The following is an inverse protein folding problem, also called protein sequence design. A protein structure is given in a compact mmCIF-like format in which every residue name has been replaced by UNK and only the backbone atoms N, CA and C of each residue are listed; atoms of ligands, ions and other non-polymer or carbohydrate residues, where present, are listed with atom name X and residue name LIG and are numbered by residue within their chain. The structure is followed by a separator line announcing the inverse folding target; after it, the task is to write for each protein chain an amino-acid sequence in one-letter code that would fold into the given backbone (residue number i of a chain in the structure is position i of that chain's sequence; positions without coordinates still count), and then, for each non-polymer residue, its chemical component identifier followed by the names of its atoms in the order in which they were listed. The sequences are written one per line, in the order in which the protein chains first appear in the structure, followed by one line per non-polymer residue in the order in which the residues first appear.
data_IF_067811191266
#
_entry.id   IF_067811191266
#
_cell.length_a   1.000
_cell.length_b   1.000
_cell.length_c   1.000
_cell.angle_alpha   90.00
_cell.angle_beta   90.00
_cell.angle_gamma   90.00
#
_symmetry.space_group_name_H-M   'P 1'
#
loop_
_entity.id
_entity.type
_entity.pdbx_description
1 polymer ?
#
# COMPACT_ATOMS: atom_id res chain seq x y z
N UNK A 1 -33.62 -2.81 -4.45
CA UNK A 1 -32.37 -2.76 -5.27
C UNK A 1 -31.85 -1.17 -4.48
N UNK A 2 -32.37 0.61 -5.02
CA UNK A 2 -32.45 1.21 -4.72
C UNK A 2 -32.14 1.76 -3.07
N UNK A 3 -33.41 1.21 -2.65
CA UNK A 3 -33.41 1.50 -1.16
C UNK A 3 -32.23 0.63 -0.58
N UNK A 4 -31.71 -0.79 -0.69
CA UNK A 4 -30.43 -1.42 -0.38
C UNK A 4 -29.56 -0.59 -0.39
N UNK A 5 -29.10 0.24 -1.89
CA UNK A 5 -27.98 0.41 -2.05
C UNK A 5 -27.64 1.89 -1.25
N UNK A 6 -28.70 2.34 -0.61
CA UNK A 6 -28.88 3.83 0.06
C UNK A 6 -28.89 3.84 1.36
N UNK A 7 -29.18 2.67 1.89
CA UNK A 7 -28.88 1.61 3.60
C UNK A 7 -27.65 1.48 3.74
N UNK A 8 -27.02 0.76 2.39
CA UNK A 8 -25.28 0.22 2.27
C UNK A 8 -24.66 1.85 2.40
N UNK A 9 -25.04 2.89 1.86
CA UNK A 9 -24.31 4.46 1.56
C UNK A 9 -24.24 4.65 2.92
N UNK A 10 -25.13 4.58 3.34
CA UNK A 10 -25.83 5.40 5.06
C UNK A 10 -25.24 4.84 6.01
N UNK A 11 -24.53 3.17 5.81
CA UNK A 11 -23.94 2.56 6.61
C UNK A 11 -22.82 2.48 6.62
N UNK A 12 -22.14 2.70 5.10
CA UNK A 12 -21.00 2.82 5.10
C UNK A 12 -20.29 4.60 5.53
N UNK A 13 -21.07 5.47 5.43
CA UNK A 13 -20.45 6.79 6.07
C UNK A 13 -21.07 7.27 7.26
N UNK A 14 -22.07 6.50 7.80
CA UNK A 14 -21.46 6.36 9.49
C UNK A 14 -20.60 5.78 10.28
N UNK A 15 -20.30 4.54 9.90
CA UNK A 15 -19.00 4.19 10.23
C UNK A 15 -17.84 4.72 9.49
N UNK A 16 -17.48 5.41 8.58
CA UNK A 16 -15.84 6.09 8.39
C UNK A 16 -16.51 7.30 9.40
N UNK A 17 -17.53 7.96 9.75
CA UNK A 17 -17.51 9.26 10.61
C UNK A 17 -17.34 8.77 11.86
N UNK A 18 -18.08 7.53 12.60
CA UNK A 18 -17.58 6.80 13.44
C UNK A 18 -16.32 6.55 13.92
N UNK A 19 -15.49 5.92 13.30
CA UNK A 19 -14.18 5.62 13.16
C UNK A 19 -13.18 7.15 13.63
N UNK A 20 -13.69 8.17 12.35
CA UNK A 20 -13.01 9.24 12.68
C UNK A 20 -13.25 9.83 14.02
N UNK A 21 -14.16 9.83 14.13
CA UNK A 21 -14.72 10.42 15.85
C UNK A 21 -13.88 10.02 17.00
N UNK A 22 -14.02 8.55 17.06
CA UNK A 22 -13.45 7.37 18.19
C UNK A 22 -11.67 7.87 17.85
N UNK A 23 -11.01 7.99 16.71
CA UNK A 23 -9.77 8.41 16.61
C UNK A 23 -9.26 10.18 16.96
N UNK A 24 -10.42 11.13 17.21
CA UNK A 24 -10.66 12.41 17.63
C UNK A 24 -11.05 12.40 19.52
N UNK A 25 -11.37 11.16 19.69
CA UNK A 25 -11.52 11.05 20.98
C UNK A 25 -10.39 10.15 21.72
N UNK A 26 -9.47 9.50 21.41
CA UNK A 26 -8.29 8.94 21.71
C UNK A 26 -7.21 9.21 20.38
N UNK A 27 -6.61 10.43 20.25
CA UNK A 27 -5.55 10.44 19.99
C UNK A 27 -4.52 10.21 20.00
N UNK A 28 -3.25 9.69 19.43
CA UNK A 28 -2.21 8.84 19.49
C UNK A 28 -0.99 9.97 20.50
N UNK A 29 -1.19 11.16 20.49
CA UNK A 29 -0.88 12.61 21.29
C UNK A 29 -1.51 12.47 22.46
N UNK A 30 -1.97 11.97 23.70
CA UNK A 30 -2.42 12.77 24.78
C UNK A 30 -1.99 13.12 25.06
N UNK A 31 -2.93 14.24 25.71
CA UNK A 31 -2.99 16.03 26.52
C UNK A 31 -2.61 15.05 27.84
N UNK A 32 -1.33 15.85 28.62
CA UNK A 32 -1.18 15.54 30.16
C UNK A 32 -2.70 15.62 30.93
N UNK A 33 -3.22 16.89 30.62
CA UNK A 33 -4.74 16.97 31.41
C UNK A 33 -5.76 16.61 30.45
N UNK A 34 -6.96 16.67 30.16
CA UNK A 34 -8.00 16.55 29.36
C UNK A 34 -8.61 17.43 28.85
N UNK A 35 -8.34 17.20 27.91
CA UNK A 35 -8.87 18.68 27.48
C UNK A 35 -9.83 18.54 26.09
N UNK A 36 -11.20 19.55 26.09
CA UNK A 36 -12.31 19.30 24.79
C UNK A 36 -11.58 19.10 23.38
N UNK A 37 -12.50 19.00 22.37
CA UNK A 37 -11.82 18.01 20.98
C UNK A 37 -11.04 19.28 20.03
N UNK A 38 -11.81 20.24 20.62
CA UNK A 38 -11.13 21.93 19.86
C UNK A 38 -9.63 22.17 20.32
N UNK A 39 -9.38 22.01 21.64
CA UNK A 39 -7.78 22.11 22.11
C UNK A 39 -6.78 20.79 21.81
N UNK A 40 -7.59 19.61 22.25
CA UNK A 40 -6.85 18.13 21.23
C UNK A 40 -6.32 18.48 20.05
N UNK A 41 -7.14 19.28 18.95
CA UNK A 41 -7.03 19.13 17.28
C UNK A 41 -5.55 20.47 17.35
N UNK A 42 -5.86 21.98 18.24
CA UNK A 42 -4.56 22.56 18.38
C UNK A 42 -3.56 22.07 18.77
N UNK A 43 -3.71 21.43 20.09
CA UNK A 43 -2.31 20.53 20.18
C UNK A 43 -1.59 19.61 19.28
N UNK A 44 -2.54 18.81 18.20
CA UNK A 44 -1.90 18.15 17.43
C UNK A 44 -1.06 18.60 16.25
N UNK A 45 -2.15 19.53 16.21
CA UNK A 45 -1.57 20.99 15.00
C UNK A 45 0.11 21.75 14.98
N UNK A 46 -0.24 21.95 16.63
CA UNK A 46 1.21 22.56 16.83
C UNK A 46 2.35 21.39 17.03
N UNK A 47 1.83 20.45 17.62
CA UNK A 47 2.78 19.48 17.97
C UNK A 47 3.38 18.96 16.31
N UNK A 48 2.54 18.79 15.18
CA UNK A 48 2.60 18.82 14.38
C UNK A 48 3.69 19.91 13.10
N UNK A 49 3.63 20.88 13.72
CA UNK A 49 3.60 22.54 13.22
C UNK A 49 5.66 22.09 14.03
N UNK A 50 5.63 22.11 15.11
CA UNK A 50 6.78 22.00 15.98
C UNK A 50 8.09 20.87 15.11
N UNK A 51 7.62 19.38 14.84
CA UNK A 51 7.62 18.70 14.29
C UNK A 51 8.35 18.90 13.04
N UNK A 52 7.96 18.95 12.05
CA UNK A 52 7.98 19.57 10.69
C UNK A 52 9.11 20.58 11.02
N UNK A 53 9.12 21.66 11.59
CA UNK A 53 10.20 22.44 11.81
C UNK A 53 11.56 21.94 12.04
N UNK A 54 11.85 21.06 13.35
CA UNK A 54 12.62 20.11 13.65
C UNK A 54 13.35 19.47 12.68
N UNK A 55 12.43 18.66 11.62
CA UNK A 55 13.16 17.79 10.96
C UNK A 55 13.12 17.85 9.31
N UNK A 56 13.26 18.40 8.56
CA UNK A 56 13.60 18.77 7.37
C UNK A 56 13.10 17.43 6.52
N UNK A 57 13.25 15.96 7.05
CA UNK A 57 13.18 14.65 6.41
C UNK A 57 11.52 15.07 6.64
N UNK A 58 10.77 14.97 7.74
CA UNK A 58 9.37 14.63 8.58
C UNK A 58 8.77 15.82 7.09
N UNK A 59 9.28 17.16 7.55
CA UNK A 59 8.56 18.04 6.55
C UNK A 59 8.21 18.01 5.11
N UNK A 60 9.36 17.12 4.47
CA UNK A 60 9.18 16.75 3.07
C UNK A 60 8.12 15.79 2.97
N UNK A 61 8.29 14.42 4.02
CA UNK A 61 7.33 13.52 3.92
C UNK A 61 5.84 14.77 3.96
N UNK A 62 5.72 14.98 5.27
CA UNK A 62 4.18 15.36 5.50
C UNK A 62 3.89 16.05 4.54
N UNK A 63 4.54 16.80 3.53
CA UNK A 63 4.12 17.50 2.55
C UNK A 63 3.61 16.65 1.22
N UNK A 64 4.73 15.79 1.10
CA UNK A 64 4.27 14.38 0.08
C UNK A 64 3.07 13.54 0.55
N UNK A 65 2.80 13.73 1.62
CA UNK A 65 1.21 12.81 2.19
C UNK A 65 0.24 13.39 1.99
N UNK A 66 0.21 15.02 2.22
CA UNK A 66 -0.70 16.46 1.96
C UNK A 66 -1.03 16.11 0.36
N UNK A 67 0.27 16.40 -0.52
CA UNK A 67 0.39 16.31 -1.89
C UNK A 67 -0.87 15.20 -2.28
N UNK A 68 0.15 14.12 -2.01
CA UNK A 68 -1.18 13.05 -2.40
C UNK A 68 -2.35 12.84 -2.41
N UNK A 69 -2.77 13.40 -0.74
CA UNK A 69 -4.22 13.09 -0.39
C UNK A 69 -4.62 14.21 -1.63
N UNK A 70 -4.43 15.34 -1.56
CA UNK A 70 -4.82 16.66 -2.75
C UNK A 70 -5.53 15.81 -4.10
N UNK A 71 -4.18 15.37 -4.50
CA UNK A 71 -4.26 15.19 -6.12
C UNK A 71 -5.05 13.86 -5.61
N UNK A 72 -5.01 12.56 -4.70
CA UNK A 72 -5.74 11.99 -4.39
C UNK A 72 -7.78 12.24 -5.16
N UNK A 73 -7.87 13.33 -4.16
CA UNK A 73 -9.34 13.99 -3.96
C UNK A 73 -9.59 14.40 -5.41
N UNK A 74 -8.53 15.12 -5.90
CA UNK A 74 -8.79 16.37 -7.46
C UNK A 74 -9.13 14.92 -8.67
N UNK A 75 -8.64 13.21 -8.51
CA UNK A 75 -8.81 12.43 -9.57
C UNK A 75 -10.18 11.95 -9.08
N UNK A 76 -10.43 11.98 -8.01
CA UNK A 76 -11.84 10.99 -8.48
C UNK A 76 -13.01 12.24 -7.98
N UNK A 77 -12.65 13.49 -8.50
CA UNK A 77 -13.64 14.53 -8.44
C UNK A 77 -13.60 15.14 -10.10
N UNK A 78 -12.22 13.91 -10.96
CA UNK A 78 -12.71 14.49 -12.15
C UNK A 78 -13.32 13.23 -12.46
N UNK A 79 -13.33 12.06 -11.90
CA UNK A 79 -13.41 10.75 -12.17
C UNK A 79 -15.15 10.93 -12.60
N UNK A 80 -15.68 11.42 -11.29
CA UNK A 80 -16.91 11.97 -10.85
C UNK A 80 -17.82 12.91 -12.09
N UNK A 81 -17.10 14.07 -12.37
CA UNK A 81 -17.03 14.71 -13.58
C UNK A 81 -17.25 13.95 -15.01
N UNK A 82 -16.11 13.41 -15.41
CA UNK A 82 -16.17 12.42 -16.70
C UNK A 82 -17.24 11.34 -17.00
N UNK A 83 -17.72 11.28 -15.50
CA UNK A 83 -18.80 9.97 -15.56
C UNK A 83 -20.62 11.20 -16.20
N UNK A 84 -20.48 11.75 -15.00
CA UNK A 84 -21.34 13.19 -15.24
C UNK A 84 -21.90 14.26 -16.55
N UNK A 85 -20.38 14.52 -17.47
CA UNK A 85 -20.33 15.15 -18.12
C UNK A 85 -20.37 14.37 -19.67
N UNK A 86 -20.21 13.09 -19.99
CA UNK A 86 -19.86 12.41 -20.90
C UNK A 86 -21.57 11.48 -20.58
N UNK A 87 -22.35 11.50 -19.89
CA UNK A 87 -23.89 10.84 -19.51
C UNK A 87 -24.58 11.50 -20.22
N UNK A 88 -24.82 12.87 -20.57
CA UNK A 88 -25.44 13.19 -21.94
C UNK A 88 -25.40 12.71 -23.53
N UNK A 89 -24.29 12.16 -23.53
CA UNK A 89 -23.71 11.87 -25.26
C UNK A 89 -24.68 10.13 -25.60
N UNK A 90 -25.81 10.30 -24.60
CA UNK A 90 -25.91 8.63 -24.93
C UNK A 90 -25.19 7.20 -25.49
N UNK A 91 -23.82 7.83 -25.77
CA UNK A 91 -22.75 6.51 -26.20
C UNK A 91 -21.57 7.33 -25.25
N UNK A 92 -21.57 6.10 -24.10
CA UNK A 92 -20.27 6.25 -23.14
C UNK A 92 -18.98 5.96 -23.81
N UNK A 93 -17.94 6.88 -24.18
CA UNK A 93 -16.99 6.30 -25.24
C UNK A 93 -15.87 5.39 -24.41
N UNK A 94 -15.51 4.33 -24.82
CA UNK A 94 -14.83 3.00 -23.98
C UNK A 94 -13.75 3.68 -23.42
N UNK A 95 -12.76 4.40 -24.11
CA UNK A 95 -11.51 5.15 -23.53
C UNK A 95 -11.78 6.10 -22.70
N UNK A 96 -12.79 7.10 -22.16
CA UNK A 96 -13.30 7.46 -21.29
C UNK A 96 -13.66 7.21 -20.13
N UNK A 97 -14.55 5.80 -20.24
CA UNK A 97 -14.77 4.77 -19.27
C UNK A 97 -13.61 4.52 -18.79
N UNK A 98 -12.42 3.89 -19.37
CA UNK A 98 -11.18 3.65 -18.83
C UNK A 98 -10.61 4.56 -18.00
N UNK A 99 -10.50 5.74 -18.94
CA UNK A 99 -9.91 6.77 -17.73
C UNK A 99 -10.53 7.39 -17.06
N UNK A 100 -11.72 7.26 -16.99
CA UNK A 100 -12.60 7.46 -15.16
C UNK A 100 -12.45 6.71 -14.42
N UNK A 101 -12.55 5.70 -14.35
CA UNK A 101 -12.22 4.37 -13.65
C UNK A 101 -10.54 4.17 -13.06
N UNK A 102 -9.64 4.51 -13.88
CA UNK A 102 -8.02 4.47 -13.54
C UNK A 102 -8.13 5.84 -12.85
N UNK A 103 -8.61 6.88 -12.89
CA UNK A 103 -8.78 7.80 -11.92
C UNK A 103 -9.71 7.77 -10.67
N UNK A 104 -10.41 7.17 -10.81
CA UNK A 104 -11.18 6.28 -9.38
C UNK A 104 -10.36 5.86 -8.50
N UNK A 105 -10.13 4.85 -9.20
CA UNK A 105 -8.87 3.75 -8.29
C UNK A 105 -7.65 4.44 -7.82
N UNK A 106 -7.13 4.88 -8.57
CA UNK A 106 -6.05 6.07 -8.12
C UNK A 106 -6.20 7.28 -7.45
N UNK A 107 -6.91 7.65 -7.53
CA UNK A 107 -7.60 8.60 -6.51
C UNK A 107 -7.81 7.98 -5.19
N UNK A 108 -8.80 6.86 -4.80
CA UNK A 108 -8.69 6.23 -3.64
C UNK A 108 -7.58 5.81 -3.10
N UNK A 109 -6.26 4.91 -4.04
CA UNK A 109 -5.29 4.56 -3.35
C UNK A 109 -4.61 5.83 -3.04
N UNK A 110 -4.83 6.59 -3.56
CA UNK A 110 -3.69 7.73 -3.09
C UNK A 110 -4.22 8.35 -1.13
N UNK A 111 -5.58 8.48 -1.42
CA UNK A 111 -6.04 8.32 0.51
C UNK A 111 -5.33 8.01 1.04
N UNK A 112 -5.11 6.52 0.78
CA UNK A 112 -4.76 5.71 1.86
C UNK A 112 -2.72 5.91 2.41
N UNK A 113 -2.71 6.98 1.29
CA UNK A 113 -1.09 7.28 1.71
C UNK A 113 -0.94 8.12 3.19
N UNK A 114 -1.87 8.87 3.32
CA UNK A 114 -1.80 9.72 4.75
C UNK A 114 -2.00 8.47 6.17
N UNK A 115 -2.89 8.16 6.19
CA UNK A 115 -3.23 7.09 7.35
C UNK A 115 -1.96 6.11 7.61
N UNK A 116 -1.38 5.75 6.35
CA UNK A 116 -0.76 4.07 6.56
C UNK A 116 0.87 5.02 6.77
N UNK A 117 1.38 6.41 6.55
CA UNK A 117 2.80 7.01 6.83
C UNK A 117 2.79 7.74 7.70
N UNK A 118 1.99 8.89 7.63
CA UNK A 118 1.98 9.72 8.70
C UNK A 118 2.36 9.84 10.22
N UNK A 119 0.78 8.80 10.57
CA UNK A 119 0.49 8.61 12.12
C UNK A 119 2.10 7.90 12.74
N UNK A 120 2.76 7.00 11.77
CA UNK A 120 3.95 6.02 12.27
C UNK A 120 5.43 6.86 12.16
N UNK A 121 5.55 7.83 11.49
CA UNK A 121 6.47 8.16 11.20
C UNK A 121 6.67 9.66 12.76
N UNK A 122 5.41 10.31 12.89
CA UNK A 122 5.14 11.40 13.52
C UNK A 122 5.08 10.66 15.33
N UNK A 123 4.58 9.91 15.33
CA UNK A 123 4.51 8.99 16.50
C UNK A 123 6.15 8.32 17.13
N UNK A 124 6.83 7.78 15.69
CA UNK A 124 7.84 7.19 16.14
C UNK A 124 8.60 8.64 16.33
N UNK A 125 8.95 9.67 16.16
CA UNK A 125 9.65 10.78 16.23
C UNK A 125 9.46 11.34 17.96
N UNK A 126 8.23 11.21 17.99
CA UNK A 126 7.77 11.76 19.69
C UNK A 126 8.28 10.44 20.34
N UNK A 127 8.28 9.40 20.14
CA UNK A 127 8.69 8.39 21.44
C UNK A 127 10.08 8.65 21.44
N UNK A 128 10.90 8.62 20.65
CA UNK A 128 12.25 8.89 20.74
C UNK A 128 12.56 10.81 21.37
N UNK A 129 12.28 11.54 21.11
CA UNK A 129 12.07 12.96 21.43
C UNK A 129 11.83 13.15 22.92
N UNK A 130 11.59 11.83 23.57
CA UNK A 130 11.19 12.41 24.97
C UNK A 130 10.11 13.68 25.25
N UNK A 131 8.68 13.64 25.09
CA UNK A 131 7.41 14.40 24.73
C UNK A 131 7.00 15.05 26.41
N UNK A 132 8.37 14.85 27.63
CA UNK A 132 7.10 15.08 28.69
C UNK A 132 7.59 16.83 29.03
N UNK A 133 8.70 17.52 27.55
CA UNK A 133 8.47 19.05 28.21
C UNK A 133 7.07 19.90 27.18
N UNK A 134 6.50 19.14 26.53
CA UNK A 134 5.41 19.95 25.57
C UNK A 134 4.27 19.74 25.87
N UNK A 135 4.07 19.14 27.26
CA UNK A 135 2.41 18.83 27.35
C UNK A 135 1.66 18.02 27.30
N UNK A 136 1.96 17.08 26.43
CA UNK A 136 1.35 16.11 26.28
C UNK A 136 2.47 14.55 26.02
N UNK A 137 1.64 13.55 25.42
CA UNK A 137 2.77 12.43 25.90
C UNK A 137 2.56 11.64 24.76
N UNK A 138 3.13 10.52 23.98
CA UNK A 138 3.18 9.90 22.97
C UNK A 138 1.91 8.50 24.20
N UNK A 139 0.86 8.33 23.41
CA UNK A 139 -0.13 6.89 23.51
C UNK A 139 0.54 5.85 23.87
N UNK A 140 0.14 4.94 24.53
CA UNK A 140 0.75 3.25 24.73
C UNK A 140 0.46 2.82 23.53
N UNK A 141 1.98 2.26 23.20
CA UNK A 141 1.73 1.41 21.29
C UNK A 141 0.67 0.47 21.17
N UNK A 142 -0.50 -0.07 22.19
CA UNK A 142 -1.88 -0.87 21.84
C UNK A 142 -2.60 0.43 21.56
N UNK A 143 -2.77 1.58 21.96
CA UNK A 143 -3.71 2.95 22.01
C UNK A 143 -3.55 3.54 20.33
N UNK A 144 -1.73 3.50 20.06
CA UNK A 144 -1.48 4.13 18.77
C UNK A 144 -1.57 2.76 17.59
N UNK A 145 -1.42 1.36 17.89
CA UNK A 145 -2.23 0.55 17.28
C UNK A 145 -3.29 0.36 16.84
N UNK A 146 -4.53 0.92 17.67
CA UNK A 146 -6.03 0.78 17.78
C UNK A 146 -5.85 2.17 16.85
N UNK A 147 -5.78 3.40 17.27
CA UNK A 147 -5.86 4.72 16.35
C UNK A 147 -5.13 4.23 14.65
N UNK A 148 -4.30 3.34 14.83
CA UNK A 148 -4.01 3.36 12.99
C UNK A 148 -4.98 2.97 12.48
N UNK A 149 -5.12 1.71 13.31
CA UNK A 149 -6.53 0.38 12.48
C UNK A 149 -7.51 1.35 11.72
N UNK A 150 -7.98 1.90 12.93
CA UNK A 150 -9.10 3.04 12.76
C UNK A 150 -8.95 3.91 12.02
N UNK A 151 -8.06 4.79 11.68
CA UNK A 151 -7.68 5.80 10.58
C UNK A 151 -7.80 4.82 8.74
N UNK A 152 -7.30 3.90 9.21
CA UNK A 152 -7.42 3.23 7.88
C UNK A 152 -8.48 2.80 7.35
N UNK A 153 -9.21 1.71 8.48
CA UNK A 153 -10.61 1.48 8.33
C UNK A 153 -11.63 2.60 8.06
N UNK A 154 -11.22 3.44 8.36
CA UNK A 154 -12.39 5.30 8.24
C UNK A 154 -12.30 5.31 6.84
N UNK A 155 -10.89 5.05 5.96
CA UNK A 155 -10.37 6.09 4.79
C UNK A 155 -11.29 4.34 3.94
N UNK A 156 -10.60 3.56 4.52
CA UNK A 156 -11.62 2.24 3.67
C UNK A 156 -13.10 2.69 3.47
N UNK A 157 -13.75 2.50 4.85
CA UNK A 157 -14.85 2.94 4.30
C UNK A 157 -15.58 4.03 3.81
N UNK A 158 -15.24 5.47 3.81
CA UNK A 158 -15.19 6.04 2.51
C UNK A 158 -14.55 6.16 1.25
N UNK A 159 -13.41 4.75 0.75
CA UNK A 159 -13.68 5.11 -0.50
C UNK A 159 -14.35 3.77 -0.78
N UNK A 160 -15.12 2.71 -0.17
CA UNK A 160 -15.91 2.03 -0.77
C UNK A 160 -17.43 2.99 -0.39
N UNK A 161 -17.46 3.70 -0.06
CA UNK A 161 -19.10 4.70 -0.01
C UNK A 161 -18.49 5.23 -1.42
N UNK A 162 -17.17 5.96 -1.80
CA UNK A 162 -17.47 6.73 -3.43
C UNK A 162 -17.49 5.60 -4.44
N UNK A 163 -16.88 4.54 -3.89
CA UNK A 163 -16.91 3.35 -5.20
C UNK A 163 -18.19 2.82 -5.40
N UNK A 164 -18.99 2.12 -4.30
CA UNK A 164 -20.63 2.49 -4.51
C UNK A 164 -21.60 2.82 -5.25
N UNK A 165 -21.24 4.40 -4.67
CA UNK A 165 -22.25 5.42 -4.91
C UNK A 165 -21.56 5.90 -6.81
N UNK A 166 -19.86 5.95 -7.16
CA UNK A 166 -20.15 5.67 -8.42
C UNK A 166 -20.47 4.71 -8.88
N UNK A 167 -20.49 3.69 -8.71
CA UNK A 167 -21.10 2.41 -9.49
C UNK A 167 -22.41 2.24 -9.37
N UNK A 168 -23.54 2.52 -8.44
CA UNK A 168 -24.58 2.76 -8.57
C UNK A 168 -25.08 3.74 -8.95
N UNK A 169 -24.38 4.96 -9.22
CA UNK A 169 -24.58 6.03 -10.27
C UNK A 169 -24.88 5.35 -11.93
N UNK A 170 -23.36 4.93 -12.19
CA UNK A 170 -23.07 4.81 -13.71
C UNK A 170 -24.00 3.67 -14.11
N UNK A 171 -24.65 2.63 -13.20
CA UNK A 171 -25.44 1.71 -13.20
C UNK A 171 -27.21 2.28 -13.70
N UNK A 172 -27.30 3.29 -12.70
CA UNK A 172 -28.26 3.54 -12.80
C UNK A 172 -28.84 4.58 -14.29
N UNK A 173 -27.97 5.24 -14.78
CA UNK A 173 -27.72 5.96 -15.61
C UNK A 173 -27.25 5.51 -17.27
N UNK A 174 -26.81 4.88 -17.10
CA UNK A 174 -26.11 3.90 -18.37
C UNK A 174 -27.46 3.63 -19.35
N UNK A 175 -27.49 3.52 -20.92
CA UNK A 175 -28.30 2.75 -21.27
C UNK A 175 -27.69 1.42 -21.39
N UNK A 176 -26.41 0.91 -20.88
CA UNK A 176 -25.38 -0.36 -21.61
C UNK A 176 -24.30 -0.51 -19.63
N UNK A 177 -25.53 -0.98 -19.02
CA UNK A 177 -24.81 -0.42 -17.25
C UNK A 177 -23.86 -2.10 -17.48
N UNK A 178 -24.47 -3.04 -18.22
CA UNK A 178 -23.33 -4.17 -17.89
C UNK A 178 -21.72 -3.44 -18.51
N UNK A 179 -21.75 -2.85 -20.03
CA UNK A 179 -20.11 -2.19 -19.99
C UNK A 179 -19.70 -1.36 -19.11
N UNK A 180 -20.41 -0.86 -18.18
CA UNK A 180 -19.00 0.19 -17.26
C UNK A 180 -19.45 -0.88 -15.82
N UNK A 181 -19.82 -2.03 -15.49
CA UNK A 181 -19.52 -2.79 -14.57
C UNK A 181 -17.90 -3.55 -15.03
N UNK A 182 -18.23 -4.06 -16.44
CA UNK A 182 -17.26 -4.74 -17.28
C UNK A 182 -15.92 -3.80 -17.46
N UNK A 183 -16.39 -2.31 -17.99
CA UNK A 183 -14.89 -1.68 -17.50
C UNK A 183 -14.51 -1.77 -16.07
N UNK A 184 -14.69 -1.51 -15.42
CA UNK A 184 -14.52 -1.65 -13.37
C UNK A 184 -14.26 -2.77 -13.30
N UNK A 185 -14.55 -3.60 -13.84
CA UNK A 185 -14.05 -5.23 -13.81
C UNK A 185 -12.58 -5.01 -14.45
N UNK A 186 -12.81 -4.68 -15.62
CA UNK A 186 -11.66 -4.79 -16.22
C UNK A 186 -10.56 -4.14 -15.81
N UNK A 187 -10.13 -2.49 -15.39
CA UNK A 187 -9.40 -1.92 -14.85
C UNK A 187 -8.75 -2.27 -13.50
N UNK A 188 -10.23 -2.99 -12.66
CA UNK A 188 -9.53 -3.52 -11.57
C UNK A 188 -8.59 -4.67 -11.80
N UNK A 189 -8.78 -5.65 -12.62
CA UNK A 189 -7.87 -6.59 -13.13
C UNK A 189 -6.36 -5.71 -13.82
N UNK A 190 -6.64 -5.33 -14.63
CA UNK A 190 -5.86 -4.19 -15.01
C UNK A 190 -4.88 -3.49 -14.39
N UNK A 191 -5.40 -3.13 -13.08
CA UNK A 191 -4.65 -2.93 -11.88
C UNK A 191 -3.73 -4.04 -11.32
N UNK A 192 -4.01 -5.65 -11.70
CA UNK A 192 -3.28 -6.68 -11.03
C UNK A 192 -1.77 -6.96 -11.12
N UNK A 193 -1.78 -6.83 -12.52
CA UNK A 193 -0.50 -6.98 -13.06
C UNK A 193 0.23 -5.37 -12.62
N UNK A 194 -0.25 -4.32 -12.64
CA UNK A 194 0.29 -3.29 -12.27
C UNK A 194 1.22 -3.01 -10.74
N UNK A 195 0.46 -4.41 -9.89
CA UNK A 195 0.48 -3.67 -8.30
C UNK A 195 1.42 -5.17 -8.28
N UNK A 196 1.57 -6.10 -8.63
CA UNK A 196 2.33 -6.73 -9.34
C UNK A 196 3.98 -6.57 -9.39
N UNK A 197 3.97 -5.80 -10.91
CA UNK A 197 4.99 -5.51 -11.17
C UNK A 197 5.60 -4.09 -9.76
N UNK A 198 4.80 -3.54 -9.23
CA UNK A 198 5.20 -2.35 -7.85
C UNK A 198 5.52 -3.30 -7.07
N UNK A 199 5.25 -4.44 -6.46
CA UNK A 199 5.29 -5.30 -5.04
C UNK A 199 6.88 -6.27 -5.53
N UNK A 200 7.03 -6.18 -6.61
CA UNK A 200 8.51 -6.85 -7.31
C UNK A 200 9.19 -5.97 -6.62
N UNK A 201 9.03 -4.74 -7.59
CA UNK A 201 10.12 -3.62 -7.75
C UNK A 201 10.47 -3.24 -6.38
N UNK A 202 9.39 -2.91 -5.80
CA UNK A 202 9.63 -2.43 -4.02
C UNK A 202 10.78 -3.98 -3.49
N UNK A 203 10.37 -5.13 -3.80
CA UNK A 203 11.26 -5.72 -3.02
C UNK A 203 12.93 -5.98 -3.78
N UNK A 204 13.05 -5.02 -4.84
CA UNK A 204 14.39 -4.61 -5.31
C UNK A 204 15.25 -3.76 -4.16
N UNK A 205 14.77 -2.69 -3.60
CA UNK A 205 15.51 -1.82 -2.82
C UNK A 205 15.85 -2.83 -1.65
N UNK A 206 14.87 -3.63 -1.16
CA UNK A 206 14.74 -3.98 0.16
C UNK A 206 15.80 -5.22 0.14
N UNK A 207 16.57 -5.61 -0.68
CA UNK A 207 17.92 -6.44 -1.46
C UNK A 207 18.74 -5.77 -0.75
N UNK A 208 19.09 -4.39 -1.30
CA UNK A 208 19.95 -4.07 -1.24
C UNK A 208 20.23 -2.81 0.22
N UNK A 209 19.49 -2.90 0.80
CA UNK A 209 19.18 -2.00 2.20
C UNK A 209 19.77 -2.85 3.42
N UNK A 210 20.86 -2.23 3.52
CA UNK A 210 21.90 -2.65 5.07
C UNK A 210 21.33 -1.81 6.37
N UNK A 211 19.98 -1.73 6.00
CA UNK A 211 19.26 -0.78 7.41
C UNK A 211 19.63 -1.61 8.36
N UNK A 212 19.51 -2.74 8.65
CA UNK A 212 19.70 -4.16 9.63
C UNK A 212 21.61 -4.33 9.88
N UNK A 213 22.51 -3.44 8.83
CA UNK A 213 24.37 -3.72 8.98
C UNK A 213 24.65 -2.28 9.12
N UNK A 214 25.38 -2.40 10.38
CA UNK A 214 26.35 -1.01 10.59
C UNK A 214 27.22 -1.16 10.26
N UNK A 215 28.04 -0.52 9.33
CA UNK A 215 29.52 -0.44 8.83
C UNK A 215 30.37 -0.29 10.03
N UNK A 216 31.79 -0.61 10.95
CA UNK A 216 32.40 -0.55 11.56
C UNK A 216 32.96 0.39 11.34
N UNK A 217 33.61 1.49 12.20
CA UNK A 217 34.70 3.07 12.02
C UNK A 217 35.54 2.60 11.32
N UNK A 218 35.30 3.33 10.29
CA UNK A 218 36.90 3.13 9.49
C UNK A 218 37.09 2.34 8.27
N UNK A 219 35.80 1.38 7.68
CA UNK A 219 35.78 1.09 6.75
C UNK A 219 34.80 1.48 5.83
N UNK A 220 35.22 1.42 4.49
CA UNK A 220 34.06 2.01 3.37
C UNK A 220 33.44 0.71 2.41
N UNK A 221 32.93 0.33 2.66
CA UNK A 221 32.00 -0.75 1.41
C UNK A 221 31.10 -0.06 0.73
N UNK A 222 31.56 -0.04 -0.83
CA UNK A 222 30.99 0.30 -2.31
C UNK A 222 29.26 -0.13 -2.07
N UNK A 223 28.30 0.98 -1.81
CA UNK A 223 26.60 0.67 -1.72
C UNK A 223 26.47 -0.41 -2.64
N UNK A 224 25.14 -1.44 -1.74
CA UNK A 224 25.12 -2.57 -2.21
C UNK A 224 25.98 -3.44 -2.30
N UNK A 225 27.28 -3.59 -1.64
CA UNK A 225 27.77 -5.17 -1.48
C UNK A 225 27.87 -5.27 -0.19
N UNK A 226 27.40 -4.79 1.05
CA UNK A 226 27.15 -5.00 2.39
C UNK A 226 26.68 -6.01 2.71
N UNK A 227 25.04 -6.28 1.63
CA UNK A 227 24.23 -7.19 2.02
C UNK A 227 24.88 -8.77 1.32
N UNK A 228 25.41 -8.24 0.31
CA UNK A 228 26.19 -9.50 -0.18
C UNK A 228 27.02 -10.13 0.46
N UNK A 229 28.11 -9.49 1.10
CA UNK A 229 28.75 -10.08 2.00
C UNK A 229 28.30 -10.85 3.36
N UNK A 230 27.28 -10.21 3.97
CA UNK A 230 26.37 -11.24 5.10
C UNK A 230 25.93 -12.17 4.39
N UNK A 231 25.27 -12.33 3.49
CA UNK A 231 24.57 -13.73 2.67
C UNK A 231 25.82 -14.22 2.49
N UNK A 232 26.93 -14.09 2.20
CA UNK A 232 27.86 -14.93 1.71
C UNK A 232 28.70 -15.71 2.91
N UNK A 233 29.09 -14.38 4.04
CA UNK A 233 29.03 -15.15 5.21
C UNK A 233 27.99 -15.65 6.20
N UNK A 234 26.52 -15.62 5.64
CA UNK A 234 25.46 -16.94 6.44
C UNK A 234 25.85 -17.84 6.10
N UNK A 235 26.39 -18.09 4.31
CA UNK A 235 25.94 -19.27 3.53
C UNK A 235 27.07 -20.03 4.09
N UNK A 236 27.86 -19.36 4.87
CA UNK A 236 29.64 -20.12 4.72
C UNK A 236 29.50 -20.61 6.49
N UNK A 237 28.76 -20.35 7.13
CA UNK A 237 28.05 -20.47 9.07
C UNK A 237 27.35 -21.59 8.69
N UNK A 238 26.10 -21.52 8.02
CA UNK A 238 25.13 -22.54 7.87
C UNK A 238 24.72 -22.78 6.59
N UNK A 239 25.78 -23.94 5.56
CA UNK A 239 25.28 -24.23 4.69
C UNK A 239 24.09 -24.89 4.47
N UNK A 240 23.01 -25.20 5.37
CA UNK A 240 21.42 -25.56 5.03
C UNK A 240 20.56 -24.77 4.35
N UNK A 241 20.85 -23.22 4.73
CA UNK A 241 20.43 -22.42 4.44
C UNK A 241 20.53 -22.03 2.21
N UNK A 242 21.75 -22.39 1.87
CA UNK A 242 21.88 -23.04 0.52
C UNK A 242 20.81 -23.21 -0.40
N UNK A 243 20.10 -23.88 0.25
CA UNK A 243 19.11 -24.34 -1.14
C UNK A 243 17.89 -23.42 -0.75
N UNK A 244 17.73 -22.99 0.44
CA UNK A 244 16.56 -21.59 0.25
C UNK A 244 17.01 -20.31 -0.49
N UNK A 245 18.02 -19.98 -0.53
CA UNK A 245 18.78 -18.72 -0.82
C UNK A 245 18.63 -18.90 -2.18
N UNK A 246 19.18 -20.00 -3.00
CA UNK A 246 18.90 -20.70 -4.14
C UNK A 246 17.35 -20.37 -4.67
N UNK A 247 16.56 -21.41 -4.05
CA UNK A 247 15.00 -21.34 -4.41
C UNK A 247 14.37 -20.16 -4.20
N UNK A 248 14.50 -19.36 -3.56
CA UNK A 248 14.31 -17.55 -3.26
C UNK A 248 14.80 -16.98 -4.72
N UNK A 249 16.05 -17.11 -4.69
CA UNK A 249 16.50 -16.52 -6.32
C UNK A 249 15.86 -16.99 -7.51
N UNK A 250 16.20 -18.59 -7.95
CA UNK A 250 14.92 -19.07 -9.02
C UNK A 250 14.11 -18.71 -9.24
N UNK A 251 13.47 -18.61 -7.95
CA UNK A 251 11.28 -17.79 -7.78
C UNK A 251 11.11 -16.51 -8.35
N UNK A 252 12.36 -16.19 -7.89
CA UNK A 252 12.06 -14.34 -7.94
C UNK A 252 11.97 -14.32 -9.58
N UNK A 253 13.52 -15.09 -10.23
CA UNK A 253 13.56 -14.88 -11.61
C UNK A 253 12.17 -15.37 -12.32
N UNK A 254 11.43 -16.24 -12.01
CA UNK A 254 10.36 -16.88 -12.49
C UNK A 254 8.96 -15.78 -12.23
N UNK A 255 8.97 -15.04 -11.14
CA UNK A 255 8.09 -14.11 -10.96
C UNK A 255 8.12 -12.81 -11.66
N UNK A 256 9.46 -12.48 -12.36
CA UNK A 256 9.65 -11.54 -13.14
C UNK A 256 9.51 -11.65 -14.06
N UNK A 257 9.63 -12.61 -14.85
CA UNK A 257 9.16 -13.33 -16.01
C UNK A 257 7.85 -13.25 -15.90
N UNK A 258 7.37 -13.71 -15.23
CA UNK A 258 5.41 -13.48 -15.42
C UNK A 258 5.26 -11.90 -15.11
N UNK A 259 5.40 -11.14 -14.16
CA UNK A 259 5.19 -10.10 -14.08
C UNK A 259 5.49 -9.02 -15.45
N UNK A 260 6.59 -9.37 -16.17
CA UNK A 260 6.71 -8.63 -17.56
C UNK A 260 5.68 -9.04 -18.44
N UNK A 261 5.49 -10.35 -18.82
CA UNK A 261 4.36 -11.19 -19.58
C UNK A 261 2.97 -10.11 -19.28
N UNK A 262 3.00 -10.77 -17.96
CA UNK A 262 1.21 -9.95 -17.51
C UNK A 262 1.60 -8.30 -18.30
N UNK A 263 2.71 -7.29 -17.97
CA UNK A 263 2.62 -5.66 -18.40
C UNK A 263 2.62 -6.17 -19.87
N UNK A 264 3.24 -6.70 -20.37
CA UNK A 264 3.61 -6.72 -22.22
C UNK A 264 1.79 -7.01 -22.57
N UNK A 265 1.36 -8.27 -21.99
CA UNK A 265 -0.28 -8.34 -22.66
C UNK A 265 -1.03 -7.42 -22.37
N UNK A 266 -0.95 -6.54 -21.57
CA UNK A 266 -2.03 -5.59 -21.16
C UNK A 266 -1.54 -4.33 -22.56
N UNK A 267 0.02 -4.09 -22.58
CA UNK A 267 0.72 -3.08 -23.17
C UNK A 267 0.38 -3.37 -24.78
N UNK A 268 0.47 -4.39 -25.32
CA UNK A 268 0.18 -5.07 -26.53
C UNK A 268 -0.74 -4.75 -27.17
N UNK A 269 -2.35 -5.33 -25.84
CA UNK A 269 -3.32 -5.08 -26.43
C UNK A 269 -4.62 -4.01 -25.92
N UNK A 270 -3.78 -3.15 -25.41
CA UNK A 270 -4.63 -1.86 -24.33
C UNK A 270 -4.28 -1.11 -24.87
N UNK A 271 -2.61 -0.88 -24.75
CA UNK A 271 -2.31 0.78 -24.41
C UNK A 271 -1.21 0.85 -26.21
N UNK A 272 -0.92 0.23 -26.68
CA UNK A 272 -0.65 0.08 -27.71
C UNK A 272 -1.04 -1.21 -28.85
N UNK A 273 -2.38 -1.24 -29.01
CA UNK A 273 -2.70 -2.61 -29.69
C UNK A 273 -2.10 -2.35 -31.36
N UNK A 274 -1.84 -3.36 -32.03
CA UNK A 274 -1.41 -3.50 -33.67
C UNK A 274 -2.53 -2.93 -34.30
N UNK A 275 -3.73 -3.32 -34.24
CA UNK A 275 -5.23 -3.07 -34.88
C UNK A 275 -5.94 -2.86 -33.84
N UNK A 276 -6.83 -3.89 -33.29
CA UNK A 276 -7.50 -3.00 -31.94
C UNK A 276 -7.66 -3.57 -30.73
N UNK A 277 -8.18 -2.65 -29.92
CA UNK A 277 -8.42 -3.26 -28.30
C UNK A 277 -9.09 -4.16 -28.37
N UNK A 278 -8.16 -5.28 -27.63
CA UNK A 278 -8.49 -6.65 -27.15
C UNK A 278 -8.52 -6.53 -25.78
N UNK A 279 -9.98 -6.28 -25.00
CA UNK A 279 -10.39 -6.33 -23.75
C UNK A 279 -10.13 -7.62 -23.09
N UNK A 280 -10.37 -8.93 -23.78
CA UNK A 280 -10.10 -9.89 -23.12
C UNK A 280 -9.02 -10.71 -23.02
N UNK A 281 -7.75 -9.21 -23.60
CA UNK A 281 -6.02 -9.51 -23.42
C UNK A 281 -6.01 -9.55 -21.63
N UNK A 282 -7.00 -8.67 -20.79
CA UNK A 282 -6.85 -8.45 -19.06
C UNK A 282 -6.96 -9.70 -18.55
N UNK A 283 -7.37 -10.64 -18.63
CA UNK A 283 -8.05 -12.22 -18.56
C UNK A 283 -6.58 -12.61 -17.99
N UNK A 284 -5.88 -13.27 -19.24
CA UNK A 284 -4.61 -13.75 -19.08
C UNK A 284 -3.59 -12.81 -18.42
N UNK A 285 -3.42 -11.52 -18.87
CA UNK A 285 -2.61 -11.00 -17.75
C UNK A 285 -3.00 -10.65 -16.52
N UNK A 286 -4.17 -10.88 -15.82
CA UNK A 286 -4.09 -11.00 -14.47
C UNK A 286 -3.98 -12.58 -13.78
N UNK A 287 -4.21 -13.80 -14.65
CA UNK A 287 -3.72 -14.95 -14.12
C UNK A 287 -1.73 -14.72 -14.08
N UNK A 288 -1.09 -14.61 -15.22
CA UNK A 288 0.31 -14.48 -14.99
C UNK A 288 0.76 -13.70 -13.56
N UNK A 289 0.28 -12.27 -13.76
CA UNK A 289 -0.02 -11.14 -12.37
C UNK A 289 -0.18 -12.30 -10.77
N UNK A 290 -1.38 -13.04 -10.97
CA UNK A 290 -1.34 -13.77 -9.71
C UNK A 290 -0.41 -14.35 -9.33
N UNK A 291 -0.20 -15.37 -10.55
CA UNK A 291 1.17 -16.21 -10.38
C UNK A 291 2.09 -15.85 -9.94
N UNK A 292 2.60 -14.64 -10.15
CA UNK A 292 3.77 -13.58 -10.01
C UNK A 292 3.11 -13.34 -8.03
N UNK A 293 2.39 -12.77 -8.03
CA UNK A 293 1.67 -12.78 -6.48
C UNK A 293 1.98 -13.75 -5.59
N UNK A 294 1.96 -15.22 -6.19
CA UNK A 294 1.47 -16.08 -5.06
C UNK A 294 3.23 -16.36 -4.45
N UNK A 295 4.08 -16.69 -6.06
CA UNK A 295 5.76 -16.69 -6.04
C UNK A 295 6.20 -15.66 -5.02
N UNK A 296 5.97 -14.17 -4.98
CA UNK A 296 6.08 -13.17 -3.63
C UNK A 296 6.00 -13.48 -2.74
N UNK A 297 4.82 -14.46 -2.23
CA UNK A 297 4.42 -14.31 -1.35
C UNK A 297 5.52 -15.82 -0.53
N UNK A 298 5.57 -16.35 -1.06
CA UNK A 298 6.36 -18.03 -0.81
C UNK A 298 7.39 -17.38 -0.45
N UNK A 299 8.47 -16.23 -1.42
CA UNK A 299 9.38 -15.75 -1.47
C UNK A 299 9.88 -15.48 -0.42
N UNK A 300 8.61 -14.24 0.33
CA UNK A 300 8.47 -13.41 1.66
C UNK A 300 8.67 -14.59 2.91
N UNK A 301 8.11 -15.23 2.69
CA UNK A 301 8.07 -16.68 3.69
C UNK A 301 9.30 -17.59 3.89
N UNK A 302 10.20 -17.83 3.05
CA UNK A 302 11.13 -18.53 2.63
C UNK A 302 12.33 -17.39 2.72
N UNK A 303 11.75 -16.27 3.00
CA UNK A 303 12.92 -14.96 3.03
C UNK A 303 14.39 -15.18 4.16
N UNK A 304 15.25 -15.97 4.04
CA UNK A 304 16.75 -16.40 4.85
C UNK A 304 16.30 -14.85 6.13
N UNK A 305 16.38 -13.69 5.47
CA UNK A 305 16.84 -12.05 6.55
C UNK A 305 14.96 -12.18 7.46
N UNK A 306 14.11 -12.88 7.76
CA UNK A 306 13.24 -13.28 8.49
C UNK A 306 13.13 -13.92 9.23
N UNK A 307 14.29 -14.66 9.31
CA UNK A 307 15.38 -15.35 10.17
C UNK A 307 16.37 -14.90 11.13
N UNK A 308 15.68 -13.20 11.79
CA UNK A 308 16.47 -13.09 12.63
C UNK A 308 17.65 -13.68 13.39
N UNK A 309 17.59 -14.79 13.95
CA UNK A 309 18.29 -15.62 14.96
C UNK A 309 19.15 -16.07 14.17
N UNK A 310 19.11 -16.58 12.73
CA UNK A 310 20.30 -16.60 12.08
C UNK A 310 21.44 -15.24 11.69
N UNK A 311 20.87 -14.29 11.48
CA UNK A 311 21.39 -13.26 11.74
C UNK A 311 22.31 -12.95 13.16
N UNK A 312 21.62 -13.18 13.76
CA UNK A 312 21.74 -12.96 15.22
C UNK A 312 23.08 -13.63 15.20
N UNK A 313 23.35 -14.97 14.86
CA UNK A 313 24.16 -16.00 15.43
C UNK A 313 25.36 -15.53 14.14
N UNK A 314 25.25 -14.79 13.55
CA UNK A 314 26.55 -14.66 12.36
C UNK A 314 27.14 -13.96 13.18
N UNK A 315 28.83 -14.58 13.45
CA UNK A 315 30.11 -14.10 14.02
C UNK A 315 30.80 -12.47 13.35
N UNK A 316 30.71 -11.83 13.53
CA UNK A 316 30.91 -10.61 12.71
C UNK A 316 31.90 -9.58 12.98
N UNK A 317 32.98 -10.90 13.97
CA UNK A 317 34.24 -9.92 14.74
C UNK A 317 35.13 -10.26 13.43
N UNK A 318 35.67 -10.71 12.33
CA UNK A 318 35.91 -10.94 11.04
C UNK A 318 35.32 -10.10 10.27
N UNK A 319 34.28 -9.35 9.92
CA UNK A 319 33.25 -9.25 8.81
C UNK A 319 33.54 -7.34 8.90
N UNK A 320 33.31 -7.04 7.64
CA UNK A 320 33.29 -5.09 7.77
C UNK A 320 31.71 -4.62 8.42
N UNK A 321 31.41 -5.30 9.01
CA UNK A 321 29.47 -4.89 9.59
C UNK A 321 29.61 -5.24 10.96
N UNK A 322 28.58 -4.90 11.59
CA UNK A 322 27.91 -5.34 12.77
C UNK A 322 26.48 -5.38 12.24
N UNK A 323 25.51 -6.68 12.68
CA UNK A 323 24.41 -6.66 13.09
C UNK A 323 23.92 -5.75 13.91
N UNK A 324 23.09 -4.49 13.35
CA UNK A 324 22.27 -3.67 14.02
C UNK A 324 21.56 -4.17 15.67
N UNK A 325 21.28 -3.75 16.64
CA UNK A 325 20.27 -3.85 17.53
C UNK A 325 18.94 -4.18 17.30
N UNK A 326 18.15 -4.57 18.33
CA UNK A 326 17.00 -5.62 18.59
C UNK A 326 15.89 -4.31 17.76
N UNK A 327 15.94 -3.32 17.85
CA UNK A 327 15.15 -2.00 17.79
C UNK A 327 15.06 -1.67 16.48
N UNK A 328 16.07 -1.27 15.35
CA UNK A 328 16.55 -0.94 14.05
C UNK A 328 15.69 -2.27 13.60
N UNK A 329 15.92 -3.75 14.10
CA UNK A 329 15.46 -4.97 13.50
C UNK A 329 13.77 -5.20 13.57
N UNK A 330 13.86 -4.92 14.48
CA UNK A 330 12.00 -4.97 14.91
C UNK A 330 11.21 -3.50 13.77
N UNK A 331 11.93 -2.38 13.44
CA UNK A 331 11.33 -1.66 12.54
C UNK A 331 11.36 -2.39 11.23
N UNK A 332 12.33 -2.85 10.50
CA UNK A 332 12.69 -4.01 9.46
C UNK A 332 11.34 -4.92 9.39
N UNK A 333 11.04 -5.79 10.66
CA UNK A 333 10.25 -6.60 10.65
C UNK A 333 8.80 -5.65 10.60
N UNK A 334 8.56 -5.42 11.11
CA UNK A 334 7.22 -4.28 10.55
C UNK A 334 7.19 -3.54 8.90
N UNK A 335 8.14 -3.48 8.31
CA UNK A 335 7.87 -2.95 6.77
C UNK A 335 7.39 -4.68 6.31
N UNK A 336 7.60 -5.73 6.62
CA UNK A 336 7.72 -7.12 5.93
C UNK A 336 6.72 -7.89 6.13
N UNK A 337 5.72 -7.08 7.22
CA UNK A 337 4.02 -7.04 7.42
C UNK A 337 3.48 -6.33 6.43
N UNK A 338 3.74 -5.09 5.78
CA UNK A 338 3.33 -4.56 4.79
C UNK A 338 2.90 -5.15 3.91
N UNK A 339 4.04 -5.91 3.24
CA UNK A 339 3.63 -6.87 2.41
C UNK A 339 2.61 -8.16 2.23
N UNK A 340 2.62 -8.71 3.16
CA UNK A 340 0.98 -9.34 3.24
C UNK A 340 0.03 -8.58 3.37
N UNK A 341 -0.16 -7.47 3.75
CA UNK A 341 -1.05 -6.36 3.62
C UNK A 341 -1.44 -6.39 1.99
N UNK A 342 -0.20 -6.41 1.21
CA UNK A 342 -0.60 -5.78 -0.45
C UNK A 342 -1.30 -7.34 -1.19
N UNK A 343 -0.35 -7.96 -0.63
CA UNK A 343 -0.97 -9.56 -0.62
C UNK A 343 -2.74 -9.90 -0.06
N UNK A 344 -3.06 -8.97 0.65
CA UNK A 344 -4.42 -9.36 1.31
C UNK A 344 -5.14 -8.66 0.73
N UNK A 345 -4.89 -7.27 0.15
CA UNK A 345 -5.55 -6.60 -1.00
C UNK A 345 -5.48 -7.47 -2.33
N UNK A 346 -4.50 -7.59 -2.78
CA UNK A 346 -4.60 -8.79 -3.91
C UNK A 346 -5.87 -10.04 -4.06
N UNK A 347 -5.77 -10.42 -2.53
CA UNK A 347 -6.88 -11.53 -2.56
C UNK A 347 -7.66 -11.23 -2.31
N UNK A 348 -8.29 -9.76 -1.86
CA UNK A 348 -9.79 -9.63 -2.32
C UNK A 348 -10.10 -8.80 -3.58
N UNK A 349 -9.13 -8.14 -4.58
CA UNK A 349 -9.34 -8.07 -5.99
C UNK A 349 -9.35 -9.55 -6.44
N UNK A 350 -8.76 -10.64 -6.09
CA UNK A 350 -8.85 -12.03 -6.86
C UNK A 350 -10.70 -12.39 -6.44
N UNK A 351 -10.77 -12.48 -5.71
CA UNK A 351 -12.40 -12.64 -5.01
C UNK A 351 -13.49 -11.90 -5.91
N UNK A 352 -12.99 -10.55 -6.13
CA UNK A 352 -13.71 -9.79 -6.78
C UNK A 352 -14.12 -10.27 -8.26
N UNK A 353 -13.13 -10.29 -8.50
CA UNK A 353 -12.64 -10.62 -9.98
C UNK A 353 -13.42 -12.03 -10.21
N UNK A 354 -13.26 -13.02 -9.49
CA UNK A 354 -13.79 -14.07 -9.87
C UNK A 354 -14.81 -14.22 -9.49
N UNK A 355 -15.59 -13.62 -8.66
CA UNK A 355 -17.43 -13.71 -8.07
C UNK A 355 -17.77 -12.62 -9.51
N UNK A 356 -17.21 -11.99 -9.93
CA UNK A 356 -17.58 -10.99 -11.35
C UNK A 356 -17.05 -11.70 -12.71
N UNK A 357 -16.71 -12.86 -12.61
CA UNK A 357 -16.30 -13.42 -13.76
C UNK A 357 -17.72 -14.49 -13.83
N UNK A 358 -18.18 -14.89 -12.77
CA UNK A 358 -18.80 -16.66 -12.25
C UNK A 358 -20.17 -15.85 -12.69
N UNK A 359 -20.59 -14.53 -12.20
CA UNK A 359 -22.14 -13.85 -11.91
C UNK A 359 -21.97 -13.00 -13.63
N UNK A 360 -21.48 -13.04 -14.41
CA UNK A 360 -21.53 -12.54 -15.82
C UNK A 360 -21.06 -12.95 -16.50
N UNK A 361 -20.22 -13.99 -16.77
CA UNK A 361 -19.59 -14.83 -17.62
C UNK A 361 -20.25 -16.32 -17.48
N UNK A 362 -20.32 -17.27 -16.88
CA UNK A 362 -20.93 -18.28 -16.13
C UNK A 362 -22.51 -18.37 -16.21
#
# INVERSE_FOLDING_TARGET
MLITICILLALLLAVGLWLIYRNLKQPYLQPTKALPVQDQLKLQHRARKHLTQQSPRLRALFSVTQAAWIVGLVLILISVYDLEAKLSLLIFPTGTAITSVILLLCGLVLLFVVPLTWPTQSYDYWVRAKADQLGFKPAPVATFKRYRRQAVWSVLAFDLFILVAWISRALATSTAPVLVVEYLIICAIIAIPVVALLTLLIQLPYLYQSRYLELKSGQSVKFGTLHYQANRALLKQQPDLKKRVVTVAVARLIAFIFAIIAFWTLYANIIAPSFAVDTSAVFPAAIYALITLVILETIGALWPTKLYDYLRLLKTDQLPFKVSGSDRFAKFHYHLYYFHLCAGIVWLTIWLAIVGAYYYFG
#
